data_IF_162221540104
#
_entry.id   IF_162221540104
#
_cell.length_a   1.000
_cell.length_b   1.000
_cell.length_c   1.000
_cell.angle_alpha   90.00
_cell.angle_beta   90.00
_cell.angle_gamma   90.00
#
_symmetry.space_group_name_H-M   'P 1'
#
loop_
_entity.id
_entity.type
_entity.pdbx_description
1 polymer ?
#
# COMPACT_ATOMS: atom_id res chain seq x y z
N UNK A 1 43.99 16.18 4.82
CA UNK A 1 41.83 15.72 4.50
C UNK A 1 41.69 15.12 4.24
N UNK A 2 40.95 13.91 5.00
CA UNK A 2 40.60 12.91 5.10
C UNK A 2 39.40 13.11 4.12
N UNK A 3 38.78 11.68 3.45
CA UNK A 3 38.11 11.77 2.19
C UNK A 3 36.94 11.47 2.14
N UNK A 4 35.84 11.70 1.45
CA UNK A 4 34.66 11.58 1.37
C UNK A 4 34.15 10.17 0.97
N UNK A 5 33.39 9.25 1.55
CA UNK A 5 33.05 7.98 0.77
C UNK A 5 31.98 8.32 -0.41
N UNK A 6 32.08 7.94 -1.67
CA UNK A 6 31.24 7.69 -2.75
C UNK A 6 30.17 6.59 -2.80
N UNK A 7 29.18 6.27 -2.35
CA UNK A 7 28.80 4.83 -2.12
C UNK A 7 27.89 4.37 -3.94
N UNK A 8 28.13 3.30 -4.17
CA UNK A 8 27.75 3.01 -5.22
C UNK A 8 26.02 1.66 -5.15
N UNK A 9 25.75 2.20 -5.88
CA UNK A 9 24.12 1.76 -6.51
C UNK A 9 23.96 0.33 -6.90
N UNK A 10 24.06 -0.79 -6.69
CA UNK A 10 24.05 -2.11 -7.28
C UNK A 10 22.27 -2.23 -8.47
N UNK A 11 22.40 -2.45 -9.45
CA UNK A 11 21.36 -2.87 -10.59
C UNK A 11 20.16 -3.72 -10.20
N UNK A 12 19.40 -3.93 -9.29
CA UNK A 12 18.19 -4.70 -10.15
C UNK A 12 17.53 -4.99 -11.42
N UNK A 13 17.71 -6.66 -11.41
CA UNK A 13 16.83 -6.85 -12.86
C UNK A 13 15.66 -6.86 -12.66
N UNK A 14 14.63 -7.21 -13.53
CA UNK A 14 13.17 -7.11 -13.08
C UNK A 14 13.06 -9.08 -13.25
N UNK A 15 12.39 -9.55 -12.65
CA UNK A 15 12.18 -11.12 -13.11
C UNK A 15 10.40 -11.36 -13.60
N UNK A 16 10.45 -12.15 -14.59
CA UNK A 16 9.44 -12.71 -14.94
C UNK A 16 8.02 -13.45 -14.50
N UNK A 17 7.23 -13.28 -14.67
CA UNK A 17 5.91 -13.58 -13.75
C UNK A 17 5.31 -14.44 -14.75
N UNK A 18 5.55 -15.76 -14.31
CA UNK A 18 4.31 -16.64 -14.99
C UNK A 18 3.00 -17.12 -14.14
N UNK A 19 1.76 -17.11 -14.75
CA UNK A 19 0.51 -18.01 -14.38
C UNK A 19 0.36 -17.87 -13.16
N UNK A 20 -1.23 -17.26 -13.05
CA UNK A 20 -2.26 -18.27 -12.28
C UNK A 20 -3.12 -18.98 -12.84
N UNK A 21 -4.03 -20.46 -12.27
CA UNK A 21 -4.91 -20.45 -12.60
C UNK A 21 -6.09 -20.42 -11.50
N UNK A 22 -7.11 -19.33 -11.12
CA UNK A 22 -8.10 -19.38 -10.30
C UNK A 22 -9.46 -20.04 -11.20
N UNK A 23 -9.87 -20.51 -10.92
CA UNK A 23 -10.92 -21.92 -11.72
C UNK A 23 -12.29 -21.55 -11.28
N UNK A 24 -12.91 -20.77 -12.46
CA UNK A 24 -14.58 -21.51 -12.65
C UNK A 24 -15.11 -20.43 -11.53
N UNK A 25 -17.24 -20.12 -11.85
CA UNK A 25 -17.66 -20.28 -13.07
C UNK A 25 -18.65 -18.95 -13.30
N UNK A 26 -19.26 -18.76 -14.41
CA UNK A 26 -20.68 -18.40 -15.33
C UNK A 26 -20.91 -17.04 -15.00
N UNK A 27 -21.58 -16.50 -16.11
CA UNK A 27 -22.11 -16.73 -17.40
C UNK A 27 -22.56 -15.24 -18.00
N UNK A 28 -22.28 -15.58 -19.29
CA UNK A 28 -23.32 -14.53 -20.13
C UNK A 28 -23.02 -13.37 -20.80
N UNK A 29 -22.60 -13.23 -22.35
CA UNK A 29 -22.95 -12.90 -23.61
C UNK A 29 -22.48 -11.93 -24.31
N UNK A 30 -21.73 -11.52 -25.31
CA UNK A 30 -20.94 -10.83 -26.06
C UNK A 30 -21.68 -9.86 -26.79
N UNK A 31 -21.43 -9.01 -27.63
CA UNK A 31 -20.94 -8.37 -28.93
C UNK A 31 -20.01 -7.44 -29.24
N UNK A 32 -18.67 -7.78 -29.44
CA UNK A 32 -17.51 -7.18 -30.56
C UNK A 32 -18.09 -5.53 -31.16
N UNK A 33 -16.77 -4.86 -30.59
CA UNK A 33 -15.97 -3.91 -31.29
C UNK A 33 -14.45 -3.80 -30.93
N UNK A 34 -13.75 -4.03 -31.77
CA UNK A 34 -12.17 -3.56 -31.73
C UNK A 34 -12.02 -2.32 -32.33
N UNK A 35 -11.05 -1.72 -32.26
CA UNK A 35 -9.82 -1.14 -32.48
C UNK A 35 -8.47 -1.66 -31.46
N UNK A 36 -7.70 -2.09 -32.33
CA UNK A 36 -6.78 -2.14 -31.47
C UNK A 36 -5.59 -0.69 -31.30
N UNK A 37 -5.43 -0.73 -30.22
CA UNK A 37 -4.20 0.27 -29.66
C UNK A 37 -3.61 -0.39 -28.08
N UNK A 38 -2.76 -0.98 -28.49
CA UNK A 38 -1.09 -0.51 -27.78
C UNK A 38 -1.68 -0.86 -26.08
N UNK A 39 -0.54 -2.00 -25.77
CA UNK A 39 -0.83 -2.59 -24.08
C UNK A 39 0.26 -1.21 -23.24
N UNK A 40 -0.90 -0.33 -23.16
CA UNK A 40 -0.20 0.83 -22.25
C UNK A 40 -0.03 0.17 -20.78
N UNK A 41 1.30 -0.59 -20.26
CA UNK A 41 1.45 -1.25 -19.15
C UNK A 41 0.72 -0.13 -17.96
N UNK A 42 0.25 -1.29 -16.80
CA UNK A 42 -0.51 -1.11 -16.06
C UNK A 42 1.10 -0.54 -15.42
N UNK A 43 1.08 0.99 -14.88
CA UNK A 43 1.13 1.69 -14.12
C UNK A 43 0.60 1.31 -12.74
N UNK A 44 1.53 0.54 -11.94
CA UNK A 44 0.75 0.43 -10.24
C UNK A 44 0.26 1.46 -9.77
N UNK A 45 -1.71 1.01 -10.12
CA UNK A 45 -2.59 2.34 -9.46
C UNK A 45 -2.26 1.98 -7.98
N UNK A 46 -1.66 2.92 -7.24
CA UNK A 46 -1.42 2.63 -5.93
C UNK A 46 -3.22 2.25 -5.11
N UNK A 47 -3.44 1.33 -4.99
CA UNK A 47 -4.64 0.89 -4.14
C UNK A 47 -4.85 1.97 -2.83
N UNK A 48 -5.54 3.06 -3.17
CA UNK A 48 -6.64 3.63 -2.34
C UNK A 48 -6.57 3.33 -0.83
N UNK A 49 -6.44 3.77 0.25
CA UNK A 49 -7.02 3.60 1.61
C UNK A 49 -8.08 3.26 2.01
N UNK A 50 -9.07 2.61 2.28
CA UNK A 50 -10.38 2.35 2.69
C UNK A 50 -10.82 2.62 3.94
N UNK A 51 -11.98 3.35 4.15
CA UNK A 51 -12.20 3.44 5.33
C UNK A 51 -11.98 2.51 6.41
N UNK A 52 -11.94 1.47 5.85
CA UNK A 52 -12.24 -0.28 7.18
C UNK A 52 -10.67 -0.08 7.28
N UNK A 53 -9.91 -0.10 6.24
CA UNK A 53 -8.34 -0.28 7.12
C UNK A 53 -7.43 0.95 7.69
N UNK A 54 -8.42 2.08 7.36
CA UNK A 54 -7.94 3.10 8.16
C UNK A 54 -8.57 2.91 9.82
N UNK A 55 -9.82 2.49 9.87
CA UNK A 55 -10.17 1.87 11.20
C UNK A 55 -9.44 0.82 12.07
N UNK A 56 -8.90 -0.34 11.31
CA UNK A 56 -8.44 -1.20 11.61
C UNK A 56 -6.79 -0.35 11.94
N UNK A 57 -6.21 0.15 11.31
CA UNK A 57 -5.30 0.82 11.86
C UNK A 57 -5.45 1.33 13.06
N UNK A 58 -5.89 1.97 13.12
CA UNK A 58 -6.44 3.13 14.30
C UNK A 58 -6.66 2.47 15.39
N UNK A 59 -7.67 1.35 15.33
CA UNK A 59 -7.56 0.18 16.72
C UNK A 59 -6.35 -0.45 17.17
N UNK A 60 -5.65 -0.71 16.01
CA UNK A 60 -4.68 -1.59 15.82
C UNK A 60 -3.44 -0.32 16.86
N UNK A 61 -2.87 0.44 16.66
CA UNK A 61 -2.57 1.63 17.41
C UNK A 61 -2.67 2.12 18.67
N UNK A 62 -4.53 1.97 18.96
CA UNK A 62 -4.94 2.41 19.76
C UNK A 62 -4.56 0.98 21.00
N UNK A 63 -4.40 0.17 20.58
CA UNK A 63 -4.03 -1.21 21.64
C UNK A 63 -2.50 -1.29 21.63
N UNK A 64 -1.96 -1.18 20.64
CA UNK A 64 -0.44 -1.47 20.97
C UNK A 64 0.26 -0.46 20.91
N UNK A 65 -0.01 1.04 20.65
CA UNK A 65 0.77 2.24 20.62
C UNK A 65 1.74 2.15 19.22
N UNK A 66 2.38 3.28 18.88
CA UNK A 66 3.06 3.42 17.87
C UNK A 66 4.44 2.84 18.29
N UNK A 67 4.76 2.36 19.25
CA UNK A 67 6.14 1.50 19.52
C UNK A 67 5.93 0.20 18.83
N UNK A 68 5.46 -0.24 18.38
CA UNK A 68 5.33 -1.87 18.25
C UNK A 68 6.06 -2.31 16.64
N UNK A 69 7.09 -1.67 16.67
CA UNK A 69 8.36 -1.77 15.62
C UNK A 69 7.33 -2.49 14.23
N UNK A 70 8.35 -2.85 13.19
CA UNK A 70 7.52 -3.48 11.98
C UNK A 70 6.90 -4.43 11.69
N UNK A 71 7.11 -5.53 12.45
CA UNK A 71 6.16 -6.49 13.04
C UNK A 71 5.15 -6.16 13.73
N UNK A 72 4.57 -5.41 14.69
CA UNK A 72 3.38 -4.78 14.80
C UNK A 72 2.31 -4.32 13.57
N UNK A 73 3.36 -3.60 13.31
CA UNK A 73 2.46 -2.60 11.69
C UNK A 73 2.05 -3.53 11.03
N UNK A 74 2.55 -4.67 10.40
CA UNK A 74 2.90 -5.82 9.62
C UNK A 74 1.16 -6.44 10.01
N UNK A 75 0.96 -6.57 10.91
CA UNK A 75 -0.24 -6.97 11.41
C UNK A 75 -1.34 -6.30 11.58
N UNK A 76 -0.98 -4.74 11.85
CA UNK A 76 -1.98 -3.92 11.57
C UNK A 76 -3.46 -3.96 10.37
N UNK A 77 -2.89 -4.19 9.71
CA UNK A 77 -4.04 -4.49 8.24
C UNK A 77 -3.70 -5.70 7.31
N UNK A 78 -4.08 -6.72 7.16
CA UNK A 78 -3.90 -7.86 6.45
C UNK A 78 -3.74 -7.87 5.40
N UNK A 79 -3.92 -7.04 4.31
CA UNK A 79 -3.44 -6.41 2.57
C UNK A 79 -2.75 -5.31 2.85
N UNK A 80 -2.26 -5.00 3.89
CA UNK A 80 -0.89 -3.80 3.90
C UNK A 80 0.51 -4.10 4.35
N UNK A 81 1.02 -3.28 3.76
CA UNK A 81 2.80 -4.00 4.76
C UNK A 81 2.64 -3.04 5.41
N UNK A 82 3.92 -3.42 6.53
CA UNK A 82 4.05 -2.57 7.79
C UNK A 82 3.87 -1.14 6.99
N UNK A 83 5.31 -0.81 6.03
CA UNK A 83 5.69 0.27 5.85
C UNK A 83 4.31 1.00 5.59
N UNK A 84 3.00 0.63 4.82
CA UNK A 84 2.36 1.49 4.24
C UNK A 84 1.58 2.02 5.51
N UNK A 85 1.04 1.02 6.37
CA UNK A 85 0.72 1.27 7.58
C UNK A 85 0.89 2.17 8.37
N UNK A 86 2.87 2.39 8.69
CA UNK A 86 3.10 3.22 9.40
C UNK A 86 3.00 4.37 8.71
N UNK A 87 3.16 4.59 7.14
CA UNK A 87 3.65 6.23 6.56
C UNK A 87 2.32 6.26 6.62
N UNK A 88 1.42 5.73 6.70
CA UNK A 88 -0.15 6.13 6.50
C UNK A 88 -0.38 6.51 7.69
N UNK A 89 -0.24 6.23 8.91
CA UNK A 89 0.13 6.83 10.22
C UNK A 89 0.19 8.43 10.31
N UNK A 90 1.56 8.47 9.89
CA UNK A 90 2.70 9.55 10.04
C UNK A 90 1.74 10.38 9.01
N UNK A 91 1.81 10.11 8.28
CA UNK A 91 1.29 11.34 7.16
C UNK A 91 -0.20 11.76 6.94
N UNK A 92 -1.28 10.79 7.39
CA UNK A 92 -2.40 10.97 7.16
C UNK A 92 -3.33 10.83 8.71
N UNK A 93 -3.40 9.92 9.23
CA UNK A 93 -4.29 9.41 10.12
C UNK A 93 -4.02 9.85 11.73
N UNK A 94 -2.41 10.25 11.89
CA UNK A 94 -1.75 10.67 13.12
C UNK A 94 -2.14 12.55 12.76
N UNK A 95 -1.89 13.43 11.63
CA UNK A 95 -2.07 14.48 11.83
C UNK A 95 -3.95 15.42 11.85
N UNK A 96 -4.65 14.06 10.78
CA UNK A 96 -6.12 13.96 11.06
C UNK A 96 -6.49 14.23 12.41
N UNK A 97 -6.28 13.77 13.28
CA UNK A 97 -6.85 13.32 14.86
C UNK A 97 -5.97 14.15 15.36
N UNK A 98 -5.14 15.19 15.86
CA UNK A 98 -4.50 16.09 16.10
C UNK A 98 -5.33 17.03 15.59
N UNK A 99 -5.87 17.70 14.79
CA UNK A 99 -6.44 18.73 14.12
C UNK A 99 -8.00 18.32 14.21
N UNK A 100 -8.76 17.13 14.45
CA UNK A 100 -9.73 17.21 15.08
C UNK A 100 -9.65 17.34 16.55
N UNK A 101 -9.08 16.91 17.08
CA UNK A 101 -9.01 17.25 18.41
C UNK A 101 -9.02 18.55 19.15
N UNK A 102 -7.65 19.33 18.37
CA UNK A 102 -8.18 21.11 18.08
C UNK A 102 -9.01 21.67 18.03
N UNK A 103 -9.96 20.97 16.88
CA UNK A 103 -11.13 21.49 16.74
C UNK A 103 -12.24 21.66 17.43
N UNK A 104 -12.52 20.33 18.30
CA UNK A 104 -13.31 19.98 19.52
C UNK A 104 -12.99 21.21 20.47
N UNK A 105 -13.19 22.25 20.43
CA UNK A 105 -13.39 23.78 21.08
C UNK A 105 -14.92 23.95 21.52
#
# INVERSE_FOLDING_TARGET
MPRVPKSTSPPVKPCDRSATPTSESADHIKPKMKPASTPNSPTKTARRWTSEELTQLFEHVSKHGTGMGTSGWAQAVPDRTANQAYQTWLQSLGPFLKKAIAAKK
#
